data_IF_384045306305
#
_entry.id   IF_384045306305
#
_cell.length_a   1.000
_cell.length_b   1.000
_cell.length_c   1.000
_cell.angle_alpha   90.00
_cell.angle_beta   90.00
_cell.angle_gamma   90.00
#
_symmetry.space_group_name_H-M   'P 1'
#
loop_
_entity.id
_entity.type
_entity.pdbx_description
1 polymer ?
#
# COMPACT_ATOMS: atom_id res chain seq x y z
N UNK A 1 38.73 -40.14 48.01
CA UNK A 1 39.34 -38.99 47.63
C UNK A 1 40.86 -39.48 46.76
N UNK A 2 40.55 -38.96 44.61
CA UNK A 2 39.42 -37.68 44.55
C UNK A 2 38.99 -38.13 43.26
N UNK A 3 37.79 -38.24 42.99
CA UNK A 3 37.74 -38.47 41.47
C UNK A 3 37.45 -37.12 40.38
N UNK A 4 38.32 -37.33 39.58
CA UNK A 4 38.11 -36.81 38.30
C UNK A 4 37.37 -36.51 37.24
N UNK A 5 36.69 -35.40 37.39
CA UNK A 5 35.34 -34.80 36.53
C UNK A 5 35.98 -34.13 35.75
N UNK A 6 35.99 -35.26 34.42
CA UNK A 6 36.35 -34.82 32.88
C UNK A 6 34.96 -33.94 32.52
N UNK A 7 35.33 -32.36 32.50
CA UNK A 7 34.50 -31.34 31.75
C UNK A 7 34.53 -31.59 30.11
N UNK A 8 33.62 -31.92 29.93
CA UNK A 8 32.86 -32.02 28.40
C UNK A 8 33.01 -30.36 27.43
N UNK A 9 34.60 -29.95 27.49
CA UNK A 9 33.68 -28.92 26.34
C UNK A 9 33.69 -29.27 25.45
N UNK A 10 31.92 -28.52 25.19
CA UNK A 10 30.71 -28.73 23.86
C UNK A 10 31.32 -27.51 23.53
N UNK A 11 31.67 -27.81 21.75
CA UNK A 11 32.23 -27.19 21.16
C UNK A 11 31.64 -26.43 20.63
N UNK A 12 31.26 -24.93 20.43
CA UNK A 12 30.32 -24.11 19.57
C UNK A 12 30.33 -24.40 17.88
N UNK A 13 29.29 -24.74 17.86
CA UNK A 13 28.61 -24.76 16.28
C UNK A 13 28.68 -23.68 16.04
N UNK A 14 29.12 -22.84 15.05
CA UNK A 14 28.51 -21.71 14.25
C UNK A 14 27.51 -21.39 13.77
N UNK A 15 26.49 -20.63 15.12
CA UNK A 15 25.41 -20.63 14.09
C UNK A 15 25.64 -19.57 13.04
N UNK A 16 25.27 -20.31 11.68
CA UNK A 16 25.09 -19.29 10.61
C UNK A 16 24.25 -18.28 10.64
N UNK A 17 24.67 -17.15 10.86
CA UNK A 17 23.86 -15.99 10.88
C UNK A 17 23.24 -16.30 9.18
N UNK A 18 21.68 -16.38 9.25
CA UNK A 18 20.77 -15.96 8.32
C UNK A 18 21.31 -14.72 7.85
N UNK A 19 21.58 -14.27 6.34
CA UNK A 19 21.64 -13.14 5.44
C UNK A 19 20.85 -12.50 6.26
N UNK A 20 21.42 -11.27 6.39
CA UNK A 20 20.45 -9.79 6.76
C UNK A 20 19.97 -9.42 6.10
N UNK A 21 18.73 -9.17 5.26
CA UNK A 21 18.01 -8.58 3.92
C UNK A 21 18.25 -7.59 4.83
N UNK A 22 19.00 -6.98 4.26
CA UNK A 22 19.45 -4.97 3.96
C UNK A 22 17.79 -5.00 3.40
N UNK A 23 16.67 -5.24 3.80
CA UNK A 23 15.25 -4.04 3.48
C UNK A 23 15.64 -2.88 3.67
N UNK A 24 15.97 -2.32 2.54
CA UNK A 24 15.71 -1.36 1.46
C UNK A 24 14.75 0.07 2.03
N UNK A 25 15.23 0.37 3.21
CA UNK A 25 14.51 1.63 4.23
C UNK A 25 14.12 2.38 2.95
N UNK A 26 13.18 2.41 2.14
CA UNK A 26 12.61 3.61 2.03
C UNK A 26 11.98 4.63 2.26
N UNK A 27 13.20 5.78 2.60
CA UNK A 27 13.16 6.61 3.61
C UNK A 27 11.68 7.30 2.91
N UNK A 28 10.68 7.40 3.34
CA UNK A 28 9.17 8.46 2.37
C UNK A 28 9.74 9.51 3.44
N UNK A 29 10.36 10.48 3.07
CA UNK A 29 11.32 11.64 3.78
C UNK A 29 9.99 12.93 3.83
N UNK A 30 8.96 12.41 3.42
CA UNK A 30 7.80 13.41 3.14
C UNK A 30 6.71 13.05 4.01
N UNK A 31 6.51 13.38 5.16
CA UNK A 31 5.23 13.52 5.79
C UNK A 31 4.21 14.12 4.78
N UNK A 32 3.16 13.05 4.14
CA UNK A 32 1.69 14.24 3.64
C UNK A 32 0.73 13.66 4.21
N UNK A 33 0.28 14.35 4.55
CA UNK A 33 -1.03 14.85 5.34
C UNK A 33 -2.20 15.41 4.47
N UNK A 34 -2.01 15.91 3.43
CA UNK A 34 -3.24 17.01 2.79
C UNK A 34 -4.16 16.34 1.73
N UNK A 35 -3.68 14.91 1.23
CA UNK A 35 -4.89 14.40 0.99
C UNK A 35 -5.08 12.83 1.33
N UNK A 36 -6.04 12.03 0.88
CA UNK A 36 -6.37 11.06 1.79
C UNK A 36 -5.02 9.80 1.32
N UNK A 37 -4.48 10.34 -0.24
CA UNK A 37 -3.85 9.23 -0.68
C UNK A 37 -2.24 9.16 0.02
N UNK A 38 -2.08 10.99 0.36
CA UNK A 38 -1.27 10.67 1.24
C UNK A 38 -0.91 10.28 2.18
N UNK A 39 -1.92 10.50 3.04
CA UNK A 39 -2.13 9.76 4.65
C UNK A 39 -1.86 8.39 4.49
N UNK A 40 -2.35 7.65 3.08
CA UNK A 40 -2.18 6.52 3.51
C UNK A 40 -0.59 5.53 2.86
N UNK A 41 -0.33 6.66 2.06
CA UNK A 41 1.25 6.42 1.78
C UNK A 41 2.11 6.82 3.08
N UNK A 42 2.17 8.06 3.63
CA UNK A 42 2.87 8.21 5.16
C UNK A 42 2.39 6.82 5.79
N UNK A 43 1.50 6.60 6.24
CA UNK A 43 0.60 5.41 7.28
C UNK A 43 1.64 4.03 6.90
N UNK A 44 1.56 3.92 5.34
CA UNK A 44 2.06 2.81 4.94
C UNK A 44 3.55 2.94 5.17
N UNK A 45 4.26 4.02 5.23
CA UNK A 45 5.76 3.66 5.04
C UNK A 45 6.19 3.44 6.83
N UNK A 46 5.46 3.79 7.57
CA UNK A 46 5.62 3.88 9.16
C UNK A 46 5.00 2.10 9.61
N UNK A 47 3.86 2.15 9.14
CA UNK A 47 2.88 0.71 9.38
C UNK A 47 2.42 0.37 8.38
N UNK A 48 3.36 -0.68 7.39
CA UNK A 48 2.98 -1.36 6.34
C UNK A 48 1.99 -2.08 6.31
N UNK A 49 1.25 -3.08 7.08
CA UNK A 49 0.46 -3.61 7.37
C UNK A 49 -1.11 -2.91 7.49
N UNK A 50 -0.73 -1.80 8.34
CA UNK A 50 -2.31 -0.37 8.56
C UNK A 50 -2.48 0.20 7.05
N UNK A 51 -1.48 0.31 6.52
CA UNK A 51 -1.17 1.03 5.12
C UNK A 51 -2.15 0.56 4.29
N UNK A 52 -1.77 -1.06 4.02
CA UNK A 52 -2.31 -1.86 3.08
C UNK A 52 -3.58 -2.26 3.16
N UNK A 53 -4.03 -1.73 4.89
CA UNK A 53 -5.90 -2.59 4.83
C UNK A 53 -5.99 -0.90 4.53
N UNK A 54 -5.59 0.16 4.78
CA UNK A 54 -6.09 1.30 4.50
C UNK A 54 -6.74 1.48 2.61
N UNK A 55 -5.26 1.60 2.30
CA UNK A 55 -5.23 1.30 0.69
C UNK A 55 -6.16 0.65 -0.01
N UNK A 56 -5.88 -0.63 0.39
CA UNK A 56 -6.87 -1.81 -0.25
C UNK A 56 -8.31 -2.15 -0.23
N UNK A 57 -8.68 -1.63 1.12
CA UNK A 57 -10.02 -2.39 2.35
C UNK A 57 -10.70 -0.99 2.32
N UNK A 58 -9.68 0.12 3.06
CA UNK A 58 -11.09 1.25 3.37
C UNK A 58 -11.84 1.89 2.01
N UNK A 59 -12.57 2.32 2.40
CA UNK A 59 -13.26 3.58 1.64
C UNK A 59 -13.49 4.66 2.33
N UNK A 60 -12.94 5.59 1.70
CA UNK A 60 -12.62 6.87 2.32
C UNK A 60 -14.43 7.93 2.12
N UNK A 61 -15.01 8.13 3.11
CA UNK A 61 -16.26 8.85 3.43
C UNK A 61 -16.18 10.00 3.46
N UNK A 62 -15.65 10.77 3.95
CA UNK A 62 -15.22 12.40 4.50
C UNK A 62 -13.56 12.66 4.35
N UNK A 63 -13.33 13.52 4.12
CA UNK A 63 -11.79 14.21 3.90
C UNK A 63 -11.65 16.16 4.00
N UNK A 64 -11.80 16.57 5.58
CA UNK A 64 -11.64 17.81 5.20
C UNK A 64 -10.24 18.11 6.09
N UNK A 65 -9.16 18.81 5.31
CA UNK A 65 -7.83 18.79 6.36
C UNK A 65 -8.36 19.87 6.81
N UNK A 66 -8.84 21.05 6.71
CA UNK A 66 -9.00 22.31 7.45
C UNK A 66 -9.57 22.25 8.69
N UNK A 67 -10.41 20.87 8.90
CA UNK A 67 -10.87 20.62 10.05
C UNK A 67 -9.94 19.62 10.94
N UNK A 68 -9.21 18.62 9.73
CA UNK A 68 -7.99 17.67 10.51
C UNK A 68 -8.83 16.40 10.88
N UNK A 69 -9.73 16.35 9.65
CA UNK A 69 -11.24 15.34 10.11
C UNK A 69 -10.97 14.17 8.79
N UNK A 70 -11.10 13.04 9.25
CA UNK A 70 -11.55 11.74 8.14
C UNK A 70 -12.45 10.68 9.13
N UNK A 71 -13.79 10.55 7.90
CA UNK A 71 -14.40 9.56 7.98
C UNK A 71 -14.13 8.81 6.85
N UNK A 72 -14.02 7.18 7.95
CA UNK A 72 -13.61 6.30 6.86
C UNK A 72 -13.95 4.64 7.01
N UNK A 73 -14.61 3.86 6.13
CA UNK A 73 -14.93 2.67 6.80
C UNK A 73 -13.85 2.34 6.43
N UNK A 74 -14.09 1.25 7.54
CA UNK A 74 -12.69 0.31 7.70
C UNK A 74 -13.39 -1.00 7.85
N UNK A 75 -13.16 -1.72 6.47
CA UNK A 75 -13.60 -3.50 6.71
C UNK A 75 -12.95 -4.26 8.15
N UNK A 76 -13.44 -5.44 8.49
CA UNK A 76 -12.69 -6.43 9.71
C UNK A 76 -11.55 -7.12 8.53
N UNK A 77 -10.37 -6.85 9.09
CA UNK A 77 -8.98 -7.33 8.59
C UNK A 77 -8.73 -8.55 8.91
N UNK A 78 -9.10 -9.55 8.76
CA UNK A 78 -8.83 -11.20 9.42
C UNK A 78 -9.32 -11.24 10.77
N UNK A 79 -8.54 -11.20 11.32
CA UNK A 79 -8.70 -11.48 12.69
C UNK A 79 -8.79 -9.68 13.88
N UNK A 80 -8.88 -8.93 12.67
CA UNK A 80 -8.73 -8.01 13.51
C UNK A 80 -10.12 -7.08 13.47
N UNK A 81 -10.42 -6.28 13.75
CA UNK A 81 -11.82 -5.74 14.62
C UNK A 81 -11.68 -4.32 13.48
N UNK A 82 -12.57 -3.65 13.02
CA UNK A 82 -12.60 -1.82 12.49
C UNK A 82 -12.17 -1.50 13.64
N UNK A 83 -12.77 -1.49 14.97
CA UNK A 83 -12.01 -0.58 16.05
C UNK A 83 -10.78 -0.61 16.07
N UNK A 84 -10.18 -1.69 16.33
CA UNK A 84 -8.82 -1.67 16.82
C UNK A 84 -8.05 -1.15 15.56
N UNK A 85 -8.35 -1.55 14.35
CA UNK A 85 -7.60 -0.80 13.08
C UNK A 85 -7.48 0.50 13.06
N UNK A 86 -8.80 0.97 13.48
CA UNK A 86 -9.48 2.63 14.14
C UNK A 86 -8.64 3.25 14.81
N UNK A 87 -8.11 2.47 16.15
CA UNK A 87 -7.47 3.41 16.83
C UNK A 87 -6.33 3.20 16.77
N UNK A 88 -5.38 2.11 16.06
CA UNK A 88 -4.34 2.06 15.47
C UNK A 88 -3.84 3.24 14.75
N UNK A 89 -5.11 3.49 13.28
CA UNK A 89 -4.88 5.00 12.52
C UNK A 89 -4.71 6.19 13.42
N UNK A 90 -5.66 6.23 14.47
CA UNK A 90 -5.88 7.16 15.35
C UNK A 90 -4.25 7.99 15.70
N UNK A 91 -3.61 6.57 16.40
CA UNK A 91 -2.56 6.18 16.93
C UNK A 91 -1.32 6.96 15.83
N UNK A 92 -1.18 6.30 15.03
CA UNK A 92 -0.23 6.51 14.10
C UNK A 92 -0.24 7.91 13.24
N UNK A 93 -1.53 8.82 12.74
CA UNK A 93 -1.69 9.94 12.80
C UNK A 93 -1.22 11.25 13.47
N UNK A 94 -1.93 10.52 14.55
CA UNK A 94 -1.30 11.69 15.57
C UNK A 94 -0.26 11.73 15.37
N UNK A 95 0.54 10.65 15.87
CA UNK A 95 2.30 10.37 15.93
C UNK A 95 2.68 11.36 14.76
N UNK A 96 2.48 11.02 13.46
CA UNK A 96 3.16 11.50 12.41
C UNK A 96 3.12 13.26 12.11
N UNK A 97 1.69 13.83 12.55
CA UNK A 97 1.10 15.25 12.33
C UNK A 97 1.76 15.81 13.23
N UNK A 98 1.71 15.05 14.37
CA UNK A 98 2.21 15.63 15.84
C UNK A 98 0.99 16.86 16.64
N UNK A 99 -0.38 16.53 16.19
CA UNK A 99 -1.50 17.28 16.19
C UNK A 99 -2.94 16.41 16.41
N UNK A 100 -3.78 16.52 17.10
CA UNK A 100 -5.16 15.89 17.12
C UNK A 100 -5.82 15.97 15.70
N UNK A 101 -6.27 14.76 15.43
CA UNK A 101 -7.11 14.53 14.35
C UNK A 101 -8.08 13.56 14.49
N UNK A 102 -9.32 14.01 14.01
CA UNK A 102 -10.79 13.86 14.83
C UNK A 102 -11.05 12.57 12.92
N UNK A 103 -10.68 11.00 13.82
CA UNK A 103 -11.17 10.29 12.80
C UNK A 103 -11.62 8.64 13.14
N UNK A 104 -13.72 8.92 12.51
CA UNK A 104 -14.04 8.27 12.95
C UNK A 104 -14.72 7.04 11.81
N UNK A 105 -15.41 6.33 12.34
CA UNK A 105 -16.53 5.19 11.84
C UNK A 105 -17.44 5.66 11.40
N UNK A 106 -17.79 5.57 10.04
CA UNK A 106 -18.77 5.89 9.48
C UNK A 106 -20.47 5.82 9.59
N UNK A 107 -21.17 5.84 9.56
CA UNK A 107 -22.69 4.94 10.16
C UNK A 107 -23.00 4.34 8.99
N UNK A 108 -24.32 3.54 9.13
CA UNK A 108 -24.39 2.46 8.24
C UNK A 108 -24.91 2.86 6.47
N UNK A 109 -25.63 4.22 7.18
CA UNK A 109 -26.25 4.84 6.24
C UNK A 109 -25.29 5.96 5.30
N UNK A 110 -24.15 5.91 5.65
CA UNK A 110 -23.06 6.75 4.85
C UNK A 110 -22.61 5.61 3.90
N UNK A 111 -22.23 4.99 4.30
CA UNK A 111 -21.70 3.44 3.56
C UNK A 111 -22.33 3.60 1.83
N UNK A 112 -22.16 4.54 0.82
CA UNK A 112 -22.29 3.69 -0.43
C UNK A 112 -21.67 2.61 -0.61
N UNK A 113 -22.36 1.82 -1.31
CA UNK A 113 -21.66 0.58 -1.87
C UNK A 113 -20.49 0.88 -2.99
N UNK A 114 -21.13 2.24 -3.72
CA UNK A 114 -20.52 2.24 -5.08
C UNK A 114 -19.06 2.64 -4.43
N UNK A 115 -18.70 3.03 -3.36
CA UNK A 115 -17.43 4.27 -3.52
C UNK A 115 -16.45 2.82 -3.48
N UNK A 116 -15.12 3.37 -3.95
CA UNK A 116 -13.87 2.62 -4.48
C UNK A 116 -13.36 2.91 -3.26
N UNK A 117 -12.37 2.05 -3.19
CA UNK A 117 -10.87 1.93 -2.46
C UNK A 117 -10.00 2.43 -2.92
N UNK A 118 -9.11 2.98 -2.39
CA UNK A 118 -7.65 4.02 -3.00
C UNK A 118 -6.95 3.00 -4.09
N UNK A 119 -6.52 1.93 -3.94
CA UNK A 119 -6.49 0.82 -5.16
C UNK A 119 -7.54 0.83 -5.55
N UNK A 120 -8.35 1.15 -6.04
CA UNK A 120 -9.69 0.60 -7.01
C UNK A 120 -9.37 1.98 -7.85
N UNK A 121 -9.37 3.02 -6.92
CA UNK A 121 -9.42 4.79 -7.72
C UNK A 121 -8.23 4.54 -8.44
N UNK A 122 -6.64 4.39 -8.23
CA UNK A 122 -5.52 4.31 -9.19
C UNK A 122 -5.56 3.13 -10.12
N UNK A 123 -5.88 2.22 -9.76
CA UNK A 123 -6.06 0.76 -11.21
C UNK A 123 -7.24 1.74 -12.18
N UNK A 124 -7.87 2.01 -11.68
CA UNK A 124 -8.98 2.75 -12.71
C UNK A 124 -8.52 4.03 -13.52
N UNK A 125 -7.64 4.43 -12.79
CA UNK A 125 -6.95 5.68 -13.55
C UNK A 125 -5.44 5.37 -14.21
N UNK A 126 -5.32 4.28 -13.58
CA UNK A 126 -4.18 3.69 -14.94
C UNK A 126 -4.44 3.06 -15.97
N UNK A 127 -5.89 2.36 -15.65
CA UNK A 127 -6.24 1.92 -17.36
C UNK A 127 -6.79 3.15 -17.78
N UNK A 128 -7.33 4.40 -17.45
CA UNK A 128 -7.83 5.35 -18.52
C UNK A 128 -6.63 6.12 -18.74
N UNK A 129 -5.47 6.34 -18.15
CA UNK A 129 -4.41 6.65 -18.67
C UNK A 129 -3.96 6.20 -19.98
N UNK A 130 -3.91 4.70 -19.58
CA UNK A 130 -3.43 3.54 -20.77
C UNK A 130 -4.83 3.83 -22.14
N UNK A 131 -5.63 4.04 -22.28
CA UNK A 131 -6.62 4.05 -22.73
C UNK A 131 -6.56 5.71 -23.65
N UNK A 132 -6.42 6.66 -22.71
CA UNK A 132 -6.30 8.05 -23.05
C UNK A 132 -4.79 7.88 -24.27
N UNK A 133 -3.70 7.33 -23.93
CA UNK A 133 -2.30 7.13 -24.61
C UNK A 133 -2.66 6.51 -25.54
N UNK A 134 -3.20 5.20 -26.22
CA UNK A 134 -3.59 4.45 -26.92
C UNK A 134 -4.16 5.33 -27.70
N UNK A 135 -4.57 6.45 -27.75
CA UNK A 135 -5.80 7.16 -28.62
C UNK A 135 -5.12 8.70 -29.03
N UNK A 136 -3.83 8.29 -28.33
CA UNK A 136 -2.99 9.62 -28.95
C UNK A 136 -2.87 9.15 -30.56
N UNK A 137 -3.44 10.00 -31.70
CA UNK A 137 -2.85 9.91 -33.49
C UNK A 137 -1.34 9.29 -33.39
N UNK A 138 -0.25 9.55 -33.05
CA UNK A 138 0.65 9.14 -32.67
C UNK A 138 0.99 7.86 -32.56
N UNK A 139 0.62 7.52 -31.46
CA UNK A 139 0.86 6.07 -30.52
C UNK A 139 -0.30 4.96 -31.64
N UNK A 140 -1.57 5.23 -31.79
CA UNK A 140 -2.30 4.78 -33.20
C UNK A 140 -1.52 4.10 -33.95
N UNK A 141 -1.23 5.46 -34.76
CA UNK A 141 -0.08 5.02 -36.03
C UNK A 141 1.05 4.36 -36.14
N UNK A 142 1.64 4.22 -34.48
CA UNK A 142 2.89 3.18 -34.36
C UNK A 142 2.50 1.61 -34.17
N UNK A 143 1.26 1.83 -33.68
CA UNK A 143 0.40 0.36 -33.63
C UNK A 143 -0.08 -0.21 -34.52
N UNK A 144 -0.37 0.88 -35.72
CA UNK A 144 -1.23 0.14 -36.79
C UNK A 144 0.39 -0.08 -37.94
N UNK A 145 1.22 0.69 -37.64
CA UNK A 145 2.62 0.78 -38.75
C UNK A 145 3.11 -1.03 -38.22
N UNK A 146 3.50 -0.74 -37.19
CA UNK A 146 3.74 -2.16 -36.48
C UNK A 146 2.92 -3.49 -36.69
N UNK A 147 1.64 -3.72 -36.62
CA UNK A 147 0.65 -4.67 -36.88
C UNK A 147 0.78 -4.91 -38.69
N UNK A 148 1.11 -3.60 -39.34
CA UNK A 148 1.39 -4.58 -40.79
C UNK A 148 2.19 -4.58 -41.40
N UNK A 149 3.34 -4.03 -40.36
CA UNK A 149 4.87 -5.22 -40.64
C UNK A 149 4.82 -6.10 -40.41
N UNK A 150 4.27 -6.52 -39.29
CA UNK A 150 3.93 -8.07 -38.52
C UNK A 150 3.31 -8.73 -39.70
N UNK A 151 2.22 -8.32 -40.63
CA UNK A 151 1.62 -9.23 -41.18
C UNK A 151 2.15 -9.20 -42.75
N UNK A 152 2.65 -7.86 -43.34
CA UNK A 152 3.71 -8.11 -44.34
C UNK A 152 5.04 -8.95 -43.98
N UNK A 153 5.53 -9.45 -42.95
CA UNK A 153 6.29 -10.28 -43.05
C UNK A 153 5.72 -11.84 -42.76
N UNK A 154 4.81 -11.75 -42.22
CA UNK A 154 3.78 -12.99 -42.93
C UNK A 154 3.78 -13.59 -44.04
N UNK A 155 3.39 -12.66 -44.84
CA UNK A 155 2.82 -12.73 -46.00
C UNK A 155 4.26 -13.22 -47.39
N UNK A 156 5.68 -12.50 -46.65
CA UNK A 156 6.58 -12.37 -47.25
C UNK A 156 7.43 -14.16 -47.06
N UNK A 157 7.07 -14.55 -45.84
CA UNK A 157 7.73 -15.67 -45.41
C UNK A 157 7.05 -17.43 -45.91
N UNK A 158 6.10 -17.12 -47.12
CA UNK A 158 5.69 -18.30 -47.61
C UNK A 158 5.73 -18.03 -49.20
#
# INVERSE_FOLDING_TARGET
MVEEVIELDLEDSPQAQAPKHIGRRLKVDKIDLSTWEGVVETVKSSRPNLGRILERKAKLVEFLVDAKYIKVHIPSGGLREPKEILVDLISEVTKLSGEEWKIELPMATEIDMNMKTLYQQQTQAKEDLIKQVKDTPVIKKILNDLVEADVIDIIKNK
#
